data_IF_795926185901
#
_entry.id   IF_795926185901
#
_cell.length_a   1.000
_cell.length_b   1.000
_cell.length_c   1.000
_cell.angle_alpha   90.00
_cell.angle_beta   90.00
_cell.angle_gamma   90.00
#
_symmetry.space_group_name_H-M   'P 1'
#
loop_
_entity.id
_entity.type
_entity.pdbx_description
1 polymer ?
#
# COMPACT_ATOMS: atom_id res chain seq x y z
N UNK A 1 -26.72 6.85 35.07
CA UNK A 1 -27.39 8.33 34.89
C UNK A 1 -26.16 9.15 35.61
N UNK A 2 -25.91 10.33 34.92
CA UNK A 2 -25.13 11.54 35.47
C UNK A 2 -23.80 11.29 34.34
N UNK A 3 -23.46 12.39 33.46
CA UNK A 3 -23.60 13.55 33.34
C UNK A 3 -22.24 13.86 32.07
N UNK A 4 -23.01 13.96 30.98
CA UNK A 4 -22.29 14.58 29.40
C UNK A 4 -22.40 16.27 29.96
N UNK A 5 -21.14 16.65 30.25
CA UNK A 5 -20.43 17.53 29.84
C UNK A 5 -18.97 18.04 29.42
N UNK A 6 -19.17 19.11 28.63
CA UNK A 6 -17.64 19.90 27.47
C UNK A 6 -18.05 19.30 26.51
N UNK A 7 -17.57 20.31 25.74
CA UNK A 7 -17.57 21.92 25.77
C UNK A 7 -17.87 22.62 24.62
N UNK A 8 -18.83 23.26 24.28
CA UNK A 8 -19.02 24.37 23.00
C UNK A 8 -18.24 25.31 22.82
N UNK A 9 -17.46 25.40 22.01
CA UNK A 9 -16.10 26.47 21.63
C UNK A 9 -16.50 26.91 20.04
N UNK A 10 -17.38 27.78 20.31
CA UNK A 10 -17.51 29.07 19.61
C UNK A 10 -16.50 30.04 19.24
N UNK A 11 -15.87 30.13 18.74
CA UNK A 11 -15.31 31.93 18.41
C UNK A 11 -15.18 31.64 16.75
N UNK A 12 -15.42 32.96 16.68
CA UNK A 12 -15.00 33.57 15.29
C UNK A 12 -13.67 33.64 15.17
N UNK A 13 -13.18 33.77 13.96
CA UNK A 13 -12.53 35.22 13.21
C UNK A 13 -11.52 34.77 12.27
N UNK A 14 -11.36 35.12 10.78
CA UNK A 14 -10.63 35.22 9.61
C UNK A 14 -11.57 34.81 8.15
N UNK A 15 -12.38 36.15 8.33
CA UNK A 15 -12.51 36.58 6.42
C UNK A 15 -11.50 37.21 6.16
N UNK A 16 -10.46 36.01 5.13
CA UNK A 16 -9.64 36.75 4.51
C UNK A 16 -10.17 36.54 2.58
N UNK A 17 -10.44 37.36 2.49
CA UNK A 17 -11.18 37.58 0.78
C UNK A 17 -9.46 38.03 -0.02
N UNK A 18 -8.88 36.95 -1.05
CA UNK A 18 -8.10 37.55 -1.94
C UNK A 18 -9.08 36.73 -3.31
N UNK A 19 -9.88 37.72 -3.97
CA UNK A 19 -10.17 37.22 -5.71
C UNK A 19 -8.40 37.15 -6.24
N UNK A 20 -8.51 36.17 -7.23
CA UNK A 20 -7.51 36.38 -8.07
C UNK A 20 -8.57 35.48 -9.30
N UNK A 21 -9.26 36.41 -10.19
CA UNK A 21 -9.40 36.04 -11.40
C UNK A 21 -7.96 35.79 -12.17
N UNK A 22 -7.40 34.43 -12.69
CA UNK A 22 -6.82 34.33 -13.73
C UNK A 22 -7.20 33.54 -14.92
N UNK A 23 -7.79 34.16 -15.94
CA UNK A 23 -8.11 33.52 -17.28
C UNK A 23 -6.97 33.33 -17.92
N UNK A 24 -7.05 31.63 -18.26
CA UNK A 24 -6.36 31.62 -19.21
C UNK A 24 -6.81 30.33 -19.83
N UNK A 25 -8.16 30.71 -20.88
CA UNK A 25 -8.06 29.27 -21.81
C UNK A 25 -7.00 28.27 -22.52
N UNK A 26 -6.99 27.11 -22.19
CA UNK A 26 -6.98 26.16 -23.54
C UNK A 26 -7.70 25.00 -22.79
N UNK A 27 -8.71 25.16 -24.11
CA UNK A 27 -8.99 23.26 -24.45
C UNK A 27 -7.94 22.24 -24.64
N UNK A 28 -7.82 20.69 -24.26
CA UNK A 28 -7.37 19.88 -24.92
C UNK A 28 -7.93 18.74 -24.30
N UNK A 29 -9.20 18.57 -25.02
CA UNK A 29 -9.41 17.61 -25.96
C UNK A 29 -9.46 15.97 -25.09
N UNK A 30 -10.26 15.57 -24.84
CA UNK A 30 -10.13 13.90 -24.44
C UNK A 30 -9.57 13.04 -25.52
N UNK A 31 -8.46 12.67 -25.39
CA UNK A 31 -8.07 11.60 -26.52
C UNK A 31 -7.86 10.15 -25.66
N UNK A 32 -8.66 9.28 -26.49
CA UNK A 32 -8.40 7.61 -25.80
C UNK A 32 -7.30 6.75 -25.31
N UNK A 33 -7.53 5.96 -25.13
CA UNK A 33 -6.96 4.50 -24.93
C UNK A 33 -5.69 4.85 -26.01
N UNK A 34 -4.16 4.88 -25.25
CA UNK A 34 -3.47 3.52 -25.60
C UNK A 34 -2.55 2.98 -24.16
N UNK A 35 -2.90 2.21 -23.58
CA UNK A 35 -1.98 1.15 -22.65
C UNK A 35 -1.27 1.40 -23.07
N UNK A 36 -0.39 2.14 -23.04
CA UNK A 36 1.09 1.37 -23.13
C UNK A 36 1.80 0.42 -22.00
N UNK A 37 2.18 -0.87 -22.28
CA UNK A 37 2.55 -0.98 -20.66
C UNK A 37 4.15 -0.35 -20.55
N UNK A 38 3.75 0.55 -19.88
CA UNK A 38 4.86 0.96 -18.95
C UNK A 38 5.49 -0.12 -18.19
N UNK A 39 7.00 -0.77 -18.04
CA UNK A 39 7.57 -2.02 -17.08
C UNK A 39 7.21 -0.97 -15.46
N UNK A 40 6.17 -1.21 -14.74
CA UNK A 40 6.42 -0.71 -13.49
C UNK A 40 7.72 -1.37 -12.95
N UNK A 41 8.58 -0.01 -12.74
CA UNK A 41 10.11 -0.12 -12.33
C UNK A 41 9.70 -0.59 -10.68
N UNK A 42 9.70 -2.02 -10.18
CA UNK A 42 9.62 -2.00 -9.02
C UNK A 42 10.95 -2.03 -8.28
N UNK A 43 12.07 -0.83 -8.41
CA UNK A 43 13.74 -1.15 -8.28
C UNK A 43 13.93 -1.13 -6.68
N UNK A 44 12.98 -0.72 -6.14
CA UNK A 44 12.81 -0.91 -4.18
C UNK A 44 13.01 -2.29 -3.81
N UNK A 45 12.07 -3.16 -4.25
CA UNK A 45 12.25 -4.71 -3.99
C UNK A 45 13.41 -5.25 -4.45
N UNK A 46 13.87 -5.38 -5.67
CA UNK A 46 14.84 -5.41 -6.55
C UNK A 46 16.60 -5.25 -6.03
N UNK A 47 16.59 -4.35 -5.18
CA UNK A 47 17.84 -4.28 -3.77
C UNK A 47 17.80 -5.20 -3.41
N UNK A 48 17.01 -6.08 -2.53
CA UNK A 48 17.08 -6.65 -1.21
C UNK A 48 18.23 -7.80 -1.83
N UNK A 49 19.30 -7.62 -1.44
CA UNK A 49 20.55 -8.52 -2.01
C UNK A 49 20.07 -10.07 -1.35
N UNK A 50 19.09 -10.48 -1.73
CA UNK A 50 19.31 -12.29 -1.54
C UNK A 50 18.85 -12.68 -3.13
N UNK A 51 19.32 -14.06 -2.59
CA UNK A 51 18.56 -15.11 -3.74
C UNK A 51 17.21 -15.36 -3.35
N UNK A 52 16.52 -14.97 -2.32
CA UNK A 52 15.00 -15.09 -1.92
C UNK A 52 14.19 -13.68 -2.43
N UNK A 53 12.81 -14.24 -3.16
CA UNK A 53 11.93 -13.14 -3.28
C UNK A 53 11.48 -12.37 -1.95
N UNK A 54 11.76 -11.17 -1.62
CA UNK A 54 10.90 -10.68 -0.73
C UNK A 54 9.53 -11.36 -0.08
N UNK A 55 9.36 -11.69 0.87
CA UNK A 55 8.41 -12.36 2.05
C UNK A 55 7.80 -11.85 2.75
N UNK A 56 6.85 -11.96 3.61
CA UNK A 56 6.58 -12.28 4.82
C UNK A 56 5.87 -13.34 5.05
N UNK A 57 5.79 -13.51 6.61
CA UNK A 57 4.39 -14.85 7.29
C UNK A 57 3.73 -14.03 7.87
N UNK A 58 2.60 -14.58 7.18
CA UNK A 58 1.19 -13.71 8.31
C UNK A 58 -0.06 -15.01 8.57
N UNK A 59 0.25 -15.08 9.42
CA UNK A 59 -1.23 -16.28 10.22
C UNK A 59 -0.72 -17.44 9.62
N UNK A 60 0.73 -18.03 9.57
CA UNK A 60 1.57 -19.22 9.46
C UNK A 60 1.59 -19.22 8.01
N UNK A 61 1.08 -18.21 7.35
CA UNK A 61 1.41 -18.41 5.95
C UNK A 61 2.40 -17.67 5.38
N UNK A 62 3.20 -17.82 4.11
CA UNK A 62 4.39 -17.43 3.52
C UNK A 62 3.87 -16.58 2.03
N UNK A 63 3.62 -15.06 2.08
CA UNK A 63 3.47 -14.34 0.97
C UNK A 63 4.96 -14.30 0.18
N UNK A 64 4.82 -13.83 -1.01
CA UNK A 64 5.93 -13.48 -1.42
C UNK A 64 5.69 -12.79 -2.55
N UNK A 65 6.55 -11.55 -2.82
CA UNK A 65 6.22 -10.18 -4.01
C UNK A 65 5.99 -10.81 -5.29
N UNK A 66 4.82 -10.46 -5.55
CA UNK A 66 4.40 -10.66 -6.82
C UNK A 66 5.05 -9.94 -8.14
N UNK A 67 5.76 -8.61 -7.72
CA UNK A 67 6.28 -7.73 -8.50
C UNK A 67 5.13 -6.68 -9.16
N UNK A 68 3.80 -6.89 -8.87
CA UNK A 68 2.93 -5.88 -9.16
C UNK A 68 2.46 -4.85 -7.50
N UNK A 69 2.45 -3.68 -8.34
CA UNK A 69 1.62 -2.69 -7.50
C UNK A 69 0.53 -2.59 -7.41
N UNK A 70 -0.22 -2.75 -6.12
CA UNK A 70 -1.56 -2.33 -6.43
C UNK A 70 -2.71 -1.52 -7.04
N UNK A 71 -4.04 -2.22 -7.97
CA UNK A 71 -4.78 -1.09 -8.41
C UNK A 71 -5.96 -0.62 -7.92
N UNK A 72 -6.04 -1.72 -6.43
CA UNK A 72 -6.92 -1.52 -5.33
C UNK A 72 -6.74 0.26 -4.53
N UNK A 73 -7.74 1.07 -5.51
CA UNK A 73 -8.36 2.48 -5.20
C UNK A 73 -8.61 2.91 -3.80
N UNK A 74 -10.14 2.00 -3.29
CA UNK A 74 -10.70 2.01 -1.91
C UNK A 74 -10.11 1.36 -0.94
N UNK A 75 -9.23 1.16 -0.01
CA UNK A 75 -8.63 0.70 1.31
C UNK A 75 -9.68 0.81 2.32
N UNK A 76 -9.54 -0.24 3.42
CA UNK A 76 -10.13 0.07 4.60
C UNK A 76 -8.77 0.71 5.37
N UNK A 77 -9.89 2.03 6.00
CA UNK A 77 -8.97 2.88 6.81
C UNK A 77 -7.94 2.36 7.68
N UNK A 78 -8.51 1.47 8.55
CA UNK A 78 -7.88 0.76 9.47
C UNK A 78 -7.29 -0.49 8.83
N UNK A 79 -5.92 -1.05 9.16
CA UNK A 79 -5.34 -1.96 8.53
C UNK A 79 -5.05 -3.47 9.03
N UNK A 80 -5.42 -4.52 8.53
CA UNK A 80 -5.39 -5.65 9.15
C UNK A 80 -4.35 -6.09 10.26
N UNK A 81 -2.87 -5.87 9.90
CA UNK A 81 -1.96 -5.83 10.70
C UNK A 81 -0.54 -5.35 10.43
N UNK A 82 0.12 -5.64 11.00
CA UNK A 82 1.64 -4.65 10.60
C UNK A 82 2.84 -6.00 10.76
N UNK A 83 3.72 -5.75 9.81
CA UNK A 83 5.18 -6.81 9.97
C UNK A 83 5.69 -5.85 11.56
N UNK A 84 6.03 -6.40 12.08
CA UNK A 84 6.77 -6.23 13.56
C UNK A 84 8.20 -6.28 13.56
N UNK A 85 8.30 -7.52 12.90
CA UNK A 85 10.41 -7.79 12.96
C UNK A 85 10.26 -8.30 11.52
N UNK A 86 11.73 -8.32 11.34
CA UNK A 86 12.72 -9.02 10.41
C UNK A 86 13.77 -10.08 10.28
N UNK A 87 13.85 -10.56 9.28
CA UNK A 87 14.87 -11.70 9.11
C UNK A 87 16.01 -10.74 8.76
N UNK A 88 16.80 -11.98 8.15
CA UNK A 88 17.92 -12.10 6.83
C UNK A 88 17.33 -11.47 5.72
N UNK A 89 17.65 -10.53 4.73
CA UNK A 89 16.93 -11.10 3.45
C UNK A 89 17.25 -12.39 2.68
N UNK A 90 18.24 -12.98 3.02
CA UNK A 90 18.37 -14.10 2.68
C UNK A 90 17.93 -15.65 3.36
N UNK A 91 16.40 -14.99 4.18
CA UNK A 91 16.15 -15.96 4.93
C UNK A 91 14.22 -16.06 4.60
N UNK A 92 13.68 -17.07 4.71
CA UNK A 92 11.89 -17.05 4.36
C UNK A 92 11.63 -17.01 6.07
N UNK A 93 11.10 -15.83 6.46
CA UNK A 93 10.54 -15.44 7.55
C UNK A 93 9.72 -16.80 8.08
N UNK A 94 9.90 -17.29 9.48
CA UNK A 94 9.33 -17.85 10.01
C UNK A 94 8.17 -17.95 11.65
N UNK A 95 8.01 -16.53 11.85
CA UNK A 95 7.09 -16.29 12.71
C UNK A 95 6.62 -14.77 11.90
N UNK A 96 5.29 -14.91 12.24
CA UNK A 96 4.04 -14.13 12.19
C UNK A 96 4.14 -12.95 12.25
N UNK A 97 4.45 -12.07 11.35
CA UNK A 97 4.42 -10.53 11.02
C UNK A 97 6.40 -10.08 11.04
N UNK A 98 6.67 -11.25 10.43
CA UNK A 98 8.26 -11.46 10.04
C UNK A 98 8.13 -10.96 8.42
N UNK A 99 9.03 -10.50 7.99
CA UNK A 99 9.47 -10.54 6.61
C UNK A 99 11.29 -9.92 6.51
N UNK A 100 11.38 -10.32 5.36
CA UNK A 100 13.05 -10.49 4.91
C UNK A 100 13.41 -8.76 4.30
N UNK A 101 12.36 -8.25 4.08
CA UNK A 101 12.71 -7.04 3.55
C UNK A 101 12.44 -5.57 4.52
N UNK A 102 12.10 -5.84 5.72
CA UNK A 102 12.15 -5.13 6.50
C UNK A 102 11.04 -5.15 7.36
N UNK A 103 10.65 -4.05 8.60
CA UNK A 103 9.60 -4.00 9.46
C UNK A 103 8.95 -2.31 9.54
N UNK A 104 7.57 -2.46 10.05
CA UNK A 104 6.90 -1.09 10.41
C UNK A 104 5.80 -1.12 9.35
N UNK A 105 5.82 -1.75 8.23
CA UNK A 105 4.67 -1.60 7.30
C UNK A 105 3.26 -1.95 7.51
N UNK A 106 2.05 -2.11 7.38
CA UNK A 106 0.78 -2.19 7.27
C UNK A 106 0.49 -2.67 6.14
N UNK A 107 -0.50 -3.97 6.38
CA UNK A 107 -0.96 -4.68 5.25
C UNK A 107 -2.43 -4.74 5.63
N UNK A 108 -2.88 -5.46 4.38
CA UNK A 108 -4.57 -5.34 4.45
C UNK A 108 -4.60 -6.95 3.55
N UNK A 109 -5.30 -7.63 3.81
CA UNK A 109 -5.95 -8.57 2.76
C UNK A 109 -6.24 -8.29 1.55
N UNK A 110 -6.04 -9.55 0.72
CA UNK A 110 -6.44 -8.89 -0.84
C UNK A 110 -7.61 -9.61 -1.03
N UNK A 111 -7.95 -8.64 -2.58
CA UNK A 111 -9.55 -9.17 -2.98
C UNK A 111 -9.05 -10.51 -3.64
N UNK A 112 -8.07 -11.05 -3.45
CA UNK A 112 -8.31 -12.53 -3.99
C UNK A 112 -7.57 -13.11 -2.97
N UNK A 113 -8.07 -14.54 -2.95
CA UNK A 113 -7.88 -15.56 -1.85
C UNK A 113 -5.99 -15.47 -1.83
N UNK A 114 -5.55 -15.67 -0.75
CA UNK A 114 -4.05 -16.42 -0.80
C UNK A 114 -3.21 -14.64 -1.36
N UNK A 115 -3.80 -13.73 -1.19
CA UNK A 115 -2.57 -12.11 -1.29
C UNK A 115 -3.19 -11.54 -0.23
N UNK A 116 -1.94 -10.80 -0.05
CA UNK A 116 -1.82 -9.96 1.23
C UNK A 116 -1.19 -8.66 -0.09
N UNK A 117 -1.84 -7.37 0.65
CA UNK A 117 -1.12 -6.01 0.26
C UNK A 117 -0.46 -5.10 1.28
N UNK A 118 0.47 -5.13 1.06
CA UNK A 118 1.73 -4.05 2.09
C UNK A 118 1.64 -2.72 1.38
N UNK A 119 1.59 -2.04 2.10
CA UNK A 119 1.91 -0.41 2.14
C UNK A 119 3.37 -0.23 2.72
N UNK A 120 4.28 0.48 1.60
CA UNK A 120 5.70 0.45 1.80
C UNK A 120 5.78 2.12 2.11
N UNK A 121 6.81 2.52 2.48
CA UNK A 121 6.65 3.87 2.89
C UNK A 121 6.72 4.88 1.68
N UNK A 122 7.24 4.41 0.37
CA UNK A 122 6.55 5.64 -0.72
C UNK A 122 4.79 5.64 -0.83
N UNK A 123 4.05 5.23 -0.13
CA UNK A 123 2.96 5.19 0.16
C UNK A 123 2.19 4.28 -1.12
N UNK A 124 2.48 3.50 -1.83
CA UNK A 124 1.92 2.46 -2.54
C UNK A 124 1.97 0.99 -1.98
N UNK A 125 0.99 0.60 -2.58
CA UNK A 125 0.47 -0.92 -2.23
C UNK A 125 1.38 -1.66 -3.13
N UNK A 126 1.76 -2.56 -2.45
CA UNK A 126 2.24 -3.73 -3.42
C UNK A 126 1.41 -5.44 -3.18
N UNK A 127 1.23 -6.01 -4.28
CA UNK A 127 0.68 -7.45 -3.87
C UNK A 127 1.80 -8.40 -3.97
N UNK A 128 1.55 -9.09 -2.67
CA UNK A 128 2.31 -10.23 -2.15
C UNK A 128 1.28 -11.72 -2.32
N UNK A 129 1.66 -12.77 -3.06
CA UNK A 129 0.52 -13.80 -3.13
C UNK A 129 1.65 -15.06 -2.82
N UNK A 130 0.54 -16.05 -2.30
CA UNK A 130 1.40 -17.37 -1.93
C UNK A 130 1.57 -18.72 -2.88
N UNK A 131 2.75 -18.99 -3.09
CA UNK A 131 3.72 -19.59 -3.55
C UNK A 131 2.59 -20.01 -4.69
N UNK A 132 1.41 -20.16 -4.48
CA UNK A 132 0.93 -21.56 -5.26
C UNK A 132 -0.28 -19.93 -6.33
N UNK A 133 -0.30 -18.92 -5.72
CA UNK A 133 -1.31 -17.86 -6.18
C UNK A 133 -0.20 -17.19 -7.18
N UNK A 134 0.80 -16.42 -6.66
CA UNK A 134 1.80 -16.31 -7.76
C UNK A 134 2.30 -16.61 -8.78
N UNK A 135 1.95 -17.69 -9.24
CA UNK A 135 2.79 -18.36 -10.39
C UNK A 135 1.71 -18.44 -11.28
N UNK A 136 0.42 -17.85 -10.80
CA UNK A 136 -0.59 -17.25 -11.59
C UNK A 136 -1.39 -16.00 -11.81
N UNK A 137 -0.77 -15.31 -10.94
CA UNK A 137 -1.14 -14.08 -10.67
C UNK A 137 -1.25 -12.92 -11.75
N UNK A 138 -2.66 -12.52 -11.91
CA UNK A 138 -2.48 -11.65 -13.09
C UNK A 138 -3.51 -10.14 -12.08
N UNK A 139 -2.32 -8.90 -12.22
CA UNK A 139 -3.61 -7.89 -11.76
C UNK A 139 -4.70 -7.30 -12.88
#
# INVERSE_FOLDING_TARGET
>A
MKKFIMLVFMLAVGMFIIVACGDKTTKSDVSDAAVTDVPIDNTDMDKIGGDICPCVMVNGVVYYDTGYKSTLDNRCEDMDGQITSECSGSEVPTEDNQSNFGKGYGYQYGSDEGTVEIQMTDGNWYVFATKEVKANYKP
#
